data_IF_769132069131
#
_entry.id   IF_769132069131
#
_cell.length_a   1.000
_cell.length_b   1.000
_cell.length_c   1.000
_cell.angle_alpha   90.00
_cell.angle_beta   90.00
_cell.angle_gamma   90.00
#
_symmetry.space_group_name_H-M   'P 1'
#
loop_
_entity.id
_entity.type
_entity.pdbx_description
1 polymer ?
#
# COMPACT_ATOMS: atom_id res chain seq x y z
N UNK A 1 12.62 -16.16 3.26
CA UNK A 1 12.16 -17.02 1.63
C UNK A 1 11.05 -16.39 1.59
N UNK A 2 10.28 -15.46 0.65
CA UNK A 2 9.25 -14.97 0.24
C UNK A 2 8.37 -16.30 -0.54
N UNK A 3 6.92 -16.09 0.07
CA UNK A 3 5.62 -16.48 -0.33
C UNK A 3 5.72 -16.97 -1.97
N UNK A 4 5.39 -18.24 -2.03
CA UNK A 4 5.84 -18.04 -4.02
C UNK A 4 4.61 -17.75 -4.72
N UNK A 5 4.87 -17.10 -5.72
CA UNK A 5 3.96 -16.41 -6.61
C UNK A 5 3.15 -16.88 -7.50
N UNK A 6 3.95 -18.47 -7.65
CA UNK A 6 3.44 -19.47 -8.64
C UNK A 6 3.43 -20.86 -8.22
N UNK A 7 2.55 -22.03 -8.63
CA UNK A 7 2.58 -23.02 -7.99
C UNK A 7 4.00 -23.84 -8.58
N UNK A 8 4.25 -23.76 -9.66
CA UNK A 8 5.71 -24.13 -10.00
C UNK A 8 7.04 -23.64 -9.38
N UNK A 9 6.75 -22.65 -8.32
CA UNK A 9 8.27 -22.49 -7.84
C UNK A 9 7.96 -22.92 -6.32
N UNK A 10 6.86 -23.61 -6.19
CA UNK A 10 7.12 -24.91 -4.84
C UNK A 10 7.69 -26.12 -5.10
N UNK A 11 8.95 -26.27 -4.59
CA UNK A 11 9.56 -27.44 -4.43
C UNK A 11 8.92 -28.46 -4.17
N UNK A 12 9.28 -29.63 -5.02
CA UNK A 12 8.02 -30.98 -4.68
C UNK A 12 8.34 -31.63 -3.15
N UNK A 13 9.12 -31.38 -2.57
CA UNK A 13 9.36 -31.71 -0.98
C UNK A 13 8.76 -30.83 -0.69
N UNK A 14 8.59 -29.34 -0.50
CA UNK A 14 8.30 -28.83 -0.11
C UNK A 14 6.44 -28.44 -0.05
N UNK A 15 5.88 -29.39 -0.94
CA UNK A 15 4.51 -29.78 -1.38
C UNK A 15 3.58 -30.12 -0.32
N UNK A 16 2.56 -29.24 0.34
CA UNK A 16 1.64 -30.06 1.26
C UNK A 16 0.79 -30.74 0.86
N UNK A 17 0.53 -31.69 1.22
CA UNK A 17 -0.96 -32.96 0.66
C UNK A 17 -2.21 -32.30 1.99
N UNK A 18 -2.56 -30.98 1.91
CA UNK A 18 -3.28 -30.56 2.78
C UNK A 18 -4.78 -29.87 2.45
N UNK A 19 -5.06 -29.77 0.57
CA UNK A 19 -5.77 -29.19 0.22
C UNK A 19 -5.82 -28.22 -0.21
N UNK A 20 -4.70 -27.35 0.59
CA UNK A 20 -5.28 -25.64 0.15
C UNK A 20 -4.08 -25.15 -0.80
N UNK A 21 -4.54 -23.79 -0.86
CA UNK A 21 -3.55 -23.01 -1.92
C UNK A 21 -2.41 -22.82 -1.20
N UNK A 22 -1.12 -22.62 -2.11
CA UNK A 22 0.06 -22.85 -1.42
C UNK A 22 1.23 -21.70 -2.30
N UNK A 23 0.28 -21.13 -3.08
CA UNK A 23 0.88 -19.85 -4.20
C UNK A 23 -0.18 -18.79 -4.16
N UNK A 24 0.28 -17.67 -4.36
CA UNK A 24 -0.47 -16.56 -5.27
C UNK A 24 -1.80 -16.94 -6.19
N UNK A 25 -1.61 -17.47 -7.07
CA UNK A 25 -2.01 -17.66 -7.89
C UNK A 25 -2.68 -18.81 -7.51
N UNK A 26 -2.61 -19.80 -6.71
CA UNK A 26 -3.74 -20.60 -6.55
C UNK A 26 -4.76 -20.12 -5.39
N UNK A 27 -4.24 -19.20 -4.73
CA UNK A 27 -4.61 -18.32 -3.64
C UNK A 27 -6.07 -17.61 -4.39
N UNK A 28 -5.46 -17.14 -5.92
CA UNK A 28 -6.53 -16.10 -6.63
C UNK A 28 -7.24 -16.66 -7.07
N UNK A 29 -7.02 -18.10 -7.76
CA UNK A 29 -8.51 -19.23 -8.67
C UNK A 29 -9.17 -19.59 -7.41
N UNK A 30 -8.87 -19.98 -6.26
CA UNK A 30 -9.43 -20.48 -5.12
C UNK A 30 -10.31 -19.65 -4.37
N UNK A 31 -10.19 -18.74 -4.13
CA UNK A 31 -10.57 -17.80 -3.40
C UNK A 31 -11.21 -16.18 -3.89
N UNK A 32 -11.12 -16.08 -5.19
CA UNK A 32 -11.32 -15.21 -6.03
C UNK A 32 -10.92 -13.96 -5.71
N UNK A 33 -9.73 -13.77 -5.42
CA UNK A 33 -8.89 -12.64 -4.75
C UNK A 33 -9.32 -11.17 -5.87
N UNK A 34 -9.33 -10.40 -5.15
CA UNK A 34 -9.32 -8.86 -6.07
C UNK A 34 -8.60 -7.35 -5.68
N UNK A 35 -8.33 -7.85 -4.15
CA UNK A 35 -8.03 -6.94 -3.59
C UNK A 35 -5.99 -6.98 -2.77
N UNK A 36 -5.35 -6.67 -3.31
CA UNK A 36 -4.05 -6.90 -2.50
C UNK A 36 -2.82 -6.19 -1.69
N UNK A 37 -2.32 -6.04 -1.13
CA UNK A 37 -1.16 -5.33 -0.22
C UNK A 37 -0.19 -6.02 -0.63
N UNK A 38 0.58 -4.73 -1.45
CA UNK A 38 2.38 -5.36 -1.97
C UNK A 38 3.19 -4.64 -1.31
N UNK A 39 3.74 -5.33 -0.42
CA UNK A 39 5.14 -4.47 0.49
C UNK A 39 6.35 -4.51 -0.51
N UNK A 40 6.51 -2.80 -0.68
CA UNK A 40 8.09 -2.86 -0.72
C UNK A 40 8.77 -2.14 0.27
N UNK A 41 10.19 -2.03 -0.23
CA UNK A 41 11.22 -2.09 0.61
C UNK A 41 12.24 -0.96 0.87
N UNK A 42 12.45 0.08 -0.34
CA UNK A 42 13.09 0.69 -0.34
C UNK A 42 14.79 0.27 -1.08
N UNK A 43 14.58 -1.09 -1.68
CA UNK A 43 15.49 -0.98 -2.44
C UNK A 43 15.03 -0.96 -3.48
N UNK A 44 15.28 0.05 -4.69
CA UNK A 44 14.54 -0.19 -6.30
C UNK A 44 14.91 -1.07 -6.99
N UNK A 45 15.82 -1.67 -6.71
CA UNK A 45 15.70 -3.23 -7.64
C UNK A 45 14.99 -3.62 -7.10
N UNK A 46 15.27 -4.49 -5.85
CA UNK A 46 14.67 -5.34 -5.70
C UNK A 46 12.96 -5.10 -5.64
N UNK A 47 12.43 -4.15 -5.45
CA UNK A 47 11.33 -3.71 -5.59
C UNK A 47 10.71 -3.85 -6.78
N UNK A 48 11.23 -3.38 -7.97
CA UNK A 48 11.39 -3.05 -9.25
C UNK A 48 10.74 -4.70 -9.92
N UNK A 49 12.02 -5.74 -9.82
CA UNK A 49 12.27 -6.85 -9.88
C UNK A 49 10.30 -7.94 -9.19
N UNK A 50 10.02 -7.32 -7.97
CA UNK A 50 9.51 -7.78 -6.64
C UNK A 50 7.75 -7.39 -7.49
N UNK A 51 7.61 -6.26 -8.35
CA UNK A 51 6.91 -5.47 -8.66
C UNK A 51 6.23 -6.03 -10.05
N UNK A 52 7.11 -6.38 -10.80
CA UNK A 52 7.27 -7.20 -12.06
C UNK A 52 6.66 -8.55 -12.23
N UNK A 53 7.18 -9.11 -11.41
CA UNK A 53 6.84 -10.75 -10.68
C UNK A 53 5.38 -10.80 -10.21
N UNK A 54 4.82 -10.03 -9.36
CA UNK A 54 3.84 -9.62 -8.27
C UNK A 54 2.41 -9.39 -9.91
N UNK A 55 2.77 -8.03 -10.44
CA UNK A 55 1.96 -7.93 -11.55
C UNK A 55 2.07 -8.53 -12.54
N UNK A 56 2.85 -9.54 -13.06
CA UNK A 56 2.57 -10.77 -14.16
C UNK A 56 1.58 -11.78 -13.21
N UNK A 57 1.48 -11.94 -12.00
CA UNK A 57 1.17 -12.73 -11.53
C UNK A 57 -0.22 -12.38 -11.43
N UNK A 58 -0.55 -11.22 -10.68
CA UNK A 58 -2.03 -10.98 -10.58
C UNK A 58 -3.09 -10.52 -12.00
N UNK A 59 -1.97 -10.06 -13.14
CA UNK A 59 -2.74 -9.66 -14.06
C UNK A 59 -2.96 -10.89 -14.76
N UNK A 60 -2.37 -12.05 -14.67
CA UNK A 60 -2.67 -13.46 -15.36
C UNK A 60 -3.94 -14.36 -14.67
N UNK A 61 -4.31 -13.71 -13.50
CA UNK A 61 -5.00 -14.76 -12.61
C UNK A 61 -6.04 -14.09 -11.68
N UNK A 62 -6.10 -12.90 -11.28
CA UNK A 62 -7.37 -12.21 -10.78
C UNK A 62 -7.95 -11.21 -11.94
N UNK A 63 -8.75 -11.32 -11.65
CA UNK A 63 -10.43 -10.36 -12.33
C UNK A 63 -9.86 -8.84 -13.00
N UNK A 64 -10.19 -8.60 -14.07
CA UNK A 64 -9.88 -7.34 -14.49
C UNK A 64 -9.99 -5.89 -13.48
N UNK A 65 -11.22 -6.36 -12.76
CA UNK A 65 -11.29 -5.03 -11.85
C UNK A 65 -10.58 -5.31 -10.53
N UNK A 66 -9.47 -5.98 -10.56
CA UNK A 66 -8.58 -5.68 -8.95
C UNK A 66 -7.77 -4.50 -8.95
N UNK A 67 -7.80 -4.46 -7.45
CA UNK A 67 -6.68 -3.49 -6.94
C UNK A 67 -5.71 -3.48 -5.93
N UNK A 68 -5.07 -2.99 -5.94
CA UNK A 68 -4.00 -3.08 -4.63
C UNK A 68 -3.48 -1.41 -4.17
N UNK A 69 -2.60 -1.69 -2.87
CA UNK A 69 -2.16 -1.00 -2.57
C UNK A 69 -0.58 -0.92 -1.91
N UNK A 70 0.23 -0.18 -2.27
CA UNK A 70 1.65 -0.56 -1.64
C UNK A 70 1.90 -0.13 -0.15
N UNK A 71 2.07 -0.58 0.52
CA UNK A 71 2.92 -0.73 2.07
C UNK A 71 4.21 -0.85 2.36
N UNK A 72 4.63 0.83 2.09
CA UNK A 72 6.24 1.02 2.17
C UNK A 72 7.10 0.57 4.02
N UNK A 73 5.96 0.07 4.93
CA UNK A 73 6.55 -0.24 6.04
C UNK A 73 7.57 0.50 6.87
N UNK A 74 7.44 1.73 6.99
CA UNK A 74 8.34 2.60 7.38
C UNK A 74 9.80 2.92 7.03
N UNK A 75 10.03 2.27 5.21
CA UNK A 75 11.43 2.41 4.96
C UNK A 75 12.17 3.74 4.52
N UNK A 76 11.59 4.76 4.55
CA UNK A 76 12.03 5.96 3.82
C UNK A 76 12.12 7.36 5.27
N UNK A 77 13.24 7.38 5.15
CA UNK A 77 13.27 8.97 5.64
C UNK A 77 12.87 10.13 5.86
N UNK A 78 12.40 10.44 4.62
CA UNK A 78 12.17 11.88 3.99
C UNK A 78 11.58 11.50 3.08
N UNK A 79 10.40 12.73 2.51
CA UNK A 79 9.61 12.82 1.11
C UNK A 79 10.36 12.63 -0.07
N UNK A 80 11.59 13.34 0.27
CA UNK A 80 12.51 13.45 -1.53
C UNK A 80 13.20 12.25 -1.66
N UNK A 81 13.46 11.31 -0.49
CA UNK A 81 14.24 9.76 -0.58
C UNK A 81 12.72 8.82 -1.18
N UNK A 82 11.61 8.66 -0.60
CA UNK A 82 10.46 8.55 -1.08
C UNK A 82 10.09 9.09 -2.91
N UNK A 83 9.82 9.88 -3.19
CA UNK A 83 9.74 10.28 -4.24
C UNK A 83 10.63 10.24 -5.74
N UNK A 84 11.98 10.12 -4.96
CA UNK A 84 12.97 10.04 -5.86
C UNK A 84 12.73 8.19 -5.81
N UNK A 85 12.12 7.45 -5.25
CA UNK A 85 12.04 5.47 -5.72
C UNK A 85 10.94 5.70 -6.39
N UNK A 86 9.54 6.76 -6.00
CA UNK A 86 8.28 6.32 -6.52
C UNK A 86 8.43 6.87 -8.49
N UNK A 87 9.10 7.87 -8.80
CA UNK A 87 9.26 8.37 -9.54
C UNK A 87 10.46 7.30 -10.36
N UNK A 88 10.79 6.37 -9.86
CA UNK A 88 11.82 5.25 -10.73
C UNK A 88 10.80 4.05 -10.86
N UNK A 89 9.94 3.51 -9.41
CA UNK A 89 8.75 2.82 -9.85
C UNK A 89 7.78 2.66 -10.74
N UNK A 90 7.27 3.67 -10.56
CA UNK A 90 6.22 4.83 -11.15
C UNK A 90 6.19 4.89 -13.05
N UNK A 91 7.63 4.97 -13.31
CA UNK A 91 8.38 4.93 -14.65
C UNK A 91 8.63 4.26 -15.11
N UNK A 92 8.46 3.01 -14.85
CA UNK A 92 8.86 1.58 -15.48
C UNK A 92 7.24 1.33 -16.59
N UNK A 93 7.80 1.13 -17.44
CA UNK A 93 6.92 1.67 -19.13
C UNK A 93 6.07 -0.11 -18.93
N UNK A 94 6.56 -1.36 -18.52
CA UNK A 94 5.85 -2.20 -18.33
C UNK A 94 5.13 -2.28 -17.15
N UNK A 95 4.90 -1.76 -15.92
CA UNK A 95 3.74 -1.43 -15.05
C UNK A 95 3.02 -0.24 -15.01
N UNK A 96 2.97 -0.11 -16.10
CA UNK A 96 2.10 1.40 -16.45
C UNK A 96 0.59 1.16 -16.33
N UNK A 97 0.04 -0.09 -16.93
CA UNK A 97 -1.12 -0.71 -16.61
C UNK A 97 -1.70 -0.65 -15.31
N UNK A 98 -0.37 -1.84 -14.61
CA UNK A 98 -0.62 -2.36 -13.39
C UNK A 98 -0.87 -1.22 -12.36
N UNK A 99 -0.33 -0.13 -12.49
CA UNK A 99 -0.11 0.86 -11.58
C UNK A 99 -1.92 1.97 -12.12
N UNK A 100 -2.29 1.57 -12.90
CA UNK A 100 -3.82 2.68 -13.16
C UNK A 100 -4.54 1.44 -12.14
N UNK A 101 -4.57 0.22 -11.50
CA UNK A 101 -5.42 -0.79 -10.40
C UNK A 101 -4.78 0.15 -8.83
N UNK A 102 -3.68 0.67 -8.66
CA UNK A 102 -3.25 1.39 -7.25
C UNK A 102 -4.48 1.91 -6.71
N UNK A 103 -4.71 1.63 -5.58
CA UNK A 103 -5.32 2.57 -4.50
C UNK A 103 -4.66 3.49 -3.81
N UNK A 104 -3.71 3.22 -3.40
CA UNK A 104 -2.74 4.17 -2.47
C UNK A 104 -1.45 3.29 -1.57
N UNK A 105 -0.41 4.00 -1.39
CA UNK A 105 0.56 4.25 -0.58
C UNK A 105 0.42 4.11 1.27
N UNK A 106 0.61 3.11 1.90
CA UNK A 106 0.60 3.05 3.51
C UNK A 106 1.99 2.87 3.84
N UNK A 107 2.05 4.07 4.68
CA UNK A 107 2.93 4.18 5.52
C UNK A 107 4.35 3.87 4.86
N UNK A 108 4.96 5.02 3.67
CA UNK A 108 6.54 4.93 3.28
C UNK A 108 7.70 5.37 4.48
N UNK A 109 6.79 6.26 5.11
CA UNK A 109 7.74 6.94 6.11
C UNK A 109 7.64 6.55 7.70
N UNK A 110 8.88 6.69 7.84
CA UNK A 110 9.34 5.92 9.46
C UNK A 110 8.69 6.80 10.44
N UNK A 111 7.90 6.34 11.38
CA UNK A 111 7.09 6.85 12.09
C UNK A 111 7.29 8.20 13.09
N UNK A 112 8.83 8.20 13.06
CA UNK A 112 9.71 9.68 13.72
C UNK A 112 9.58 10.48 13.03
N UNK A 113 8.76 10.54 11.54
CA UNK A 113 9.56 12.03 10.33
C UNK A 113 7.75 11.98 10.28
N UNK A 114 7.03 10.90 10.07
CA UNK A 114 5.58 10.88 9.38
C UNK A 114 4.66 11.85 9.71
N UNK A 115 4.52 12.70 10.88
CA UNK A 115 3.85 13.25 11.07
C UNK A 115 4.78 14.81 11.40
N UNK A 116 5.72 15.46 11.24
CA UNK A 116 6.61 16.30 10.92
C UNK A 116 6.17 17.39 9.78
N UNK A 117 6.41 18.91 10.15
CA UNK A 117 6.24 19.53 9.04
C UNK A 117 6.51 19.74 8.04
N UNK A 118 7.82 18.91 7.94
CA UNK A 118 8.74 18.82 6.84
C UNK A 118 8.43 17.62 5.58
N UNK A 119 7.21 17.09 6.22
CA UNK A 119 6.51 16.02 5.28
C UNK A 119 5.28 16.79 4.48
N UNK A 120 4.62 18.13 5.22
CA UNK A 120 3.47 19.04 5.06
C UNK A 120 4.40 19.92 3.42
N UNK A 121 5.30 20.33 3.55
CA UNK A 121 6.77 20.96 2.95
C UNK A 121 6.98 19.90 1.81
N UNK A 122 7.24 18.97 1.86
CA UNK A 122 7.47 17.78 0.96
C UNK A 122 6.44 17.17 -0.09
N UNK A 123 4.98 17.24 0.34
CA UNK A 123 3.76 17.20 -0.31
C UNK A 123 3.46 17.73 -0.94
N UNK A 124 3.77 19.20 -0.44
CA UNK A 124 3.36 20.57 -1.28
C UNK A 124 4.28 21.04 -2.69
N UNK A 125 5.11 20.06 -2.63
CA UNK A 125 6.42 19.82 -3.56
C UNK A 125 5.87 19.17 -5.02
N UNK A 126 5.01 18.30 -4.46
CA UNK A 126 4.76 17.46 -4.87
C UNK A 126 3.06 16.63 -5.37
N UNK A 127 2.51 17.99 -5.92
CA UNK A 127 1.22 17.20 -6.29
C UNK A 127 0.59 16.28 -6.90
N UNK A 128 1.00 15.84 -7.90
CA UNK A 128 0.96 15.12 -8.33
C UNK A 128 1.57 13.27 -7.77
N UNK A 129 1.62 13.25 -6.42
CA UNK A 129 2.06 12.19 -5.45
C UNK A 129 0.74 10.76 -5.75
N UNK A 130 1.07 10.06 -5.81
CA UNK A 130 -0.22 8.76 -5.02
C UNK A 130 -0.77 9.21 -3.85
N UNK A 131 -1.79 8.69 -3.65
CA UNK A 131 -2.57 9.17 -2.39
C UNK A 131 -1.73 8.20 -0.87
N UNK A 132 -1.30 9.05 -0.24
CA UNK A 132 -0.91 8.75 1.25
C UNK A 132 -1.47 8.31 2.10
N UNK A 133 -1.64 7.48 3.07
CA UNK A 133 -2.12 6.77 4.12
C UNK A 133 -0.84 6.44 5.53
N UNK A 134 -1.22 7.08 6.41
CA UNK A 134 -0.29 6.55 7.74
C UNK A 134 -1.27 4.95 7.96
N UNK A 135 -0.63 4.22 8.70
CA UNK A 135 -0.78 3.25 9.72
C UNK A 135 0.17 3.17 10.94
N UNK A 136 1.31 2.82 10.47
CA UNK A 136 1.87 2.86 12.62
C UNK A 136 2.15 4.25 12.82
N UNK A 137 1.85 5.41 12.42
CA UNK A 137 2.44 6.66 13.06
C UNK A 137 0.76 6.94 13.44
N UNK A 138 -0.37 6.18 13.05
CA UNK A 138 -1.49 6.45 13.45
C UNK A 138 -1.81 5.57 15.03
N UNK A 139 -1.08 6.72 15.64
CA UNK A 139 -1.40 6.04 17.30
C UNK A 139 -1.96 6.74 18.74
N UNK A 140 -2.52 7.75 17.99
CA UNK A 140 -3.45 8.42 18.88
C UNK A 140 -5.09 9.05 18.16
N UNK A 141 -5.47 9.82 19.11
CA UNK A 141 -6.62 10.33 18.19
C UNK A 141 -6.82 11.35 17.51
N UNK A 142 -5.88 11.73 17.36
CA UNK A 142 -4.92 13.30 17.05
C UNK A 142 -4.21 12.92 15.52
N UNK A 143 -3.39 11.63 15.66
CA UNK A 143 -2.90 11.25 14.58
C UNK A 143 -3.68 11.29 12.98
N UNK A 144 -4.66 11.16 12.98
CA UNK A 144 -5.29 11.33 11.48
C UNK A 144 -5.87 12.80 11.23
N UNK A 145 -6.24 13.97 12.21
CA UNK A 145 -6.16 15.11 12.08
C UNK A 145 -4.97 15.77 11.33
N UNK A 146 -4.03 15.38 11.86
CA UNK A 146 -2.59 16.00 11.68
C UNK A 146 -2.20 15.44 10.35
N UNK A 147 -2.36 14.65 10.39
CA UNK A 147 -1.90 13.77 8.98
C UNK A 147 -2.64 14.54 7.94
N UNK A 148 -3.97 14.28 7.76
CA UNK A 148 -4.77 15.07 6.91
C UNK A 148 -4.27 16.91 6.96
N UNK A 149 -4.06 17.50 7.80
CA UNK A 149 -3.51 18.84 8.00
C UNK A 149 -2.09 18.57 6.67
N UNK A 150 -1.22 17.91 7.35
CA UNK A 150 0.36 17.81 6.57
C UNK A 150 -0.03 17.38 4.74
N UNK A 151 -1.17 16.74 4.47
CA UNK A 151 -1.81 16.93 3.05
C UNK A 151 -1.49 14.88 2.58
N UNK A 152 -1.52 13.90 4.22
CA UNK A 152 -1.84 12.80 3.76
C UNK A 152 -3.51 12.41 3.15
N UNK A 153 -4.02 11.69 2.31
CA UNK A 153 -5.02 10.87 2.35
C UNK A 153 -5.67 10.16 3.28
N UNK A 154 -5.07 9.67 4.01
CA UNK A 154 -5.84 8.91 5.21
C UNK A 154 -5.06 8.20 6.45
N UNK A 155 -5.51 6.92 6.91
CA UNK A 155 -5.27 5.70 7.71
C UNK A 155 -6.11 4.65 7.88
N UNK A 156 -4.80 3.98 8.26
CA UNK A 156 -5.64 2.27 8.31
C UNK A 156 -6.05 2.53 9.82
N UNK A 157 -7.33 1.48 9.69
CA UNK A 157 -8.27 0.87 11.06
C UNK A 157 -7.13 -0.70 11.36
N UNK A 158 -7.33 -0.36 12.47
CA UNK A 158 -6.72 -1.47 13.43
C UNK A 158 -7.48 -1.72 14.74
N UNK A 159 -8.21 -3.01 14.61
CA UNK A 159 -9.33 -3.19 15.81
C UNK A 159 -8.43 -3.17 17.35
N UNK A 160 -7.12 -3.50 17.51
CA UNK A 160 -6.33 -2.99 18.48
C UNK A 160 -6.07 -2.23 18.94
N UNK A 161 -6.08 -1.21 17.99
CA UNK A 161 -6.26 0.97 18.47
C UNK A 161 -7.72 1.17 18.81
N UNK A 162 -8.52 0.52 19.19
CA UNK A 162 -9.58 0.55 19.12
C UNK A 162 -10.91 1.52 18.37
N UNK A 163 -11.89 0.81 18.48
CA UNK A 163 -13.00 0.77 17.27
C UNK A 163 -13.36 2.37 17.46
N UNK A 164 -13.67 3.16 18.47
CA UNK A 164 -14.18 4.26 18.72
C UNK A 164 -13.26 5.21 18.06
N UNK A 165 -11.98 4.92 17.60
CA UNK A 165 -10.64 5.70 16.98
C UNK A 165 -11.44 5.17 15.35
N UNK A 166 -11.70 3.89 15.51
CA UNK A 166 -11.91 4.00 13.87
C UNK A 166 -13.03 4.73 13.21
N UNK A 167 -14.26 4.43 13.97
CA UNK A 167 -15.56 4.84 13.91
C UNK A 167 -15.65 6.24 13.93
N UNK A 168 -15.09 7.34 14.64
CA UNK A 168 -14.15 8.38 14.39
C UNK A 168 -13.24 9.10 13.50
N UNK A 169 -12.77 8.32 13.02
CA UNK A 169 -11.49 8.39 11.60
C UNK A 169 -12.50 8.50 10.31
N UNK A 170 -13.13 7.01 10.20
CA UNK A 170 -14.38 7.03 9.55
C UNK A 170 -15.71 8.20 9.08
N UNK A 171 -15.96 8.61 10.43
CA UNK A 171 -16.82 9.91 10.28
C UNK A 171 -16.12 10.99 9.54
N UNK A 172 -14.76 11.58 9.65
CA UNK A 172 -14.05 12.33 9.41
C UNK A 172 -13.59 12.09 8.18
N UNK A 173 -12.93 10.99 8.07
CA UNK A 173 -12.72 10.78 6.19
C UNK A 173 -14.19 11.08 5.71
N UNK A 174 -15.21 10.70 5.53
CA UNK A 174 -16.42 10.87 4.98
C UNK A 174 -16.65 12.00 4.76
N UNK A 175 -16.68 12.97 5.73
CA UNK A 175 -17.27 14.30 5.60
C UNK A 175 -15.88 15.28 4.58
N UNK A 176 -14.51 14.74 4.57
CA UNK A 176 -13.75 15.21 3.47
C UNK A 176 -13.90 14.44 2.36
N UNK A 177 -14.73 13.83 2.13
CA UNK A 177 -15.07 12.93 0.58
C UNK A 177 -16.12 13.87 0.44
N UNK A 178 -17.13 14.20 0.79
CA UNK A 178 -18.57 15.17 0.83
C UNK A 178 -17.88 16.91 0.57
N UNK A 179 -16.69 17.36 0.70
CA UNK A 179 -15.88 18.06 0.72
C UNK A 179 -15.04 17.94 -0.66
N UNK A 180 -15.28 16.73 -1.11
CA UNK A 180 -14.11 16.70 -2.83
C UNK A 180 -12.76 16.11 -2.05
N UNK A 181 -12.03 15.80 -1.15
CA UNK A 181 -11.08 15.83 -1.06
C UNK A 181 -10.72 14.52 -0.88
N UNK A 182 -9.37 13.50 -1.34
CA UNK A 182 -9.54 12.68 -1.80
C UNK A 182 -9.46 11.90 -0.17
N UNK A 183 -9.91 11.13 0.21
CA UNK A 183 -9.69 10.60 1.45
C UNK A 183 -10.29 8.56 1.45
N UNK A 184 -8.98 8.43 2.18
CA UNK A 184 -9.21 6.75 2.29
C UNK A 184 -9.13 6.17 3.22
N UNK A 185 -9.53 5.23 3.90
CA UNK A 185 -9.44 4.45 5.03
C UNK A 185 -9.52 2.88 4.65
N UNK A 186 -8.24 2.16 5.10
CA UNK A 186 -7.79 1.18 4.72
C UNK A 186 -7.92 0.29 6.36
N UNK A 187 -8.48 -1.23 5.96
CA UNK A 187 -8.92 -2.14 6.69
C UNK A 187 -10.30 -2.54 7.40
#
# INVERSE_FOLDING_TARGET
MADPLSAEAIPGDERLDDSLPQSLDQCIRAYGLRHFKIKINGDLDVDLERLRSVAATIGKHAPDDYAFSLDGNEQFKSVDAFREHWVHIAGETKLAPFFEHLLFVEQPFHRDIALEDSVGDGFGDWPDRPPIIIDESDATIKSLPMALALGYAGTSHKNCKGIFKGAANACLLNTRREAGHTSVMSG
#
